data_IF_999131305472
#
_entry.id   IF_999131305472
#
_cell.length_a   1.000
_cell.length_b   1.000
_cell.length_c   1.000
_cell.angle_alpha   90.00
_cell.angle_beta   90.00
_cell.angle_gamma   90.00
#
_symmetry.space_group_name_H-M   'P 1'
#
loop_
_entity.id
_entity.type
_entity.pdbx_description
1 polymer ?
#
# COMPACT_ATOMS: atom_id res chain seq x y z
N UNK A 1 14.59 19.81 6.56
CA UNK A 1 15.63 18.75 6.89
C UNK A 1 16.87 18.41 5.97
N UNK A 2 17.66 18.91 6.19
CA UNK A 2 19.17 18.09 4.63
C UNK A 2 19.50 17.04 5.14
N UNK A 3 19.77 16.24 4.05
CA UNK A 3 20.03 15.01 3.95
C UNK A 3 21.08 14.20 5.06
N UNK A 4 22.31 15.50 4.69
CA UNK A 4 23.43 14.87 5.95
C UNK A 4 22.83 15.13 7.59
N UNK A 5 21.58 15.85 7.69
CA UNK A 5 21.30 16.07 9.15
C UNK A 5 20.37 14.66 9.44
N UNK A 6 19.77 14.42 8.42
CA UNK A 6 18.83 13.22 8.23
C UNK A 6 19.43 12.24 8.80
N UNK A 7 20.94 11.47 7.92
CA UNK A 7 21.62 10.45 8.46
C UNK A 7 21.88 10.53 9.83
N UNK A 8 22.72 11.58 10.15
CA UNK A 8 22.66 11.77 11.59
C UNK A 8 21.49 11.24 12.50
N UNK A 9 20.12 12.06 12.40
CA UNK A 9 19.09 11.32 13.03
C UNK A 9 18.80 10.24 12.94
N UNK A 10 19.15 9.63 12.04
CA UNK A 10 18.90 8.03 11.62
C UNK A 10 20.02 7.53 12.50
N UNK A 11 20.96 7.46 12.37
CA UNK A 11 21.99 7.09 13.18
C UNK A 11 22.18 7.14 14.50
N UNK A 12 21.48 7.93 15.34
CA UNK A 12 20.95 7.97 16.19
C UNK A 12 20.03 7.54 17.12
N UNK A 13 19.20 7.11 15.88
CA UNK A 13 17.66 6.67 16.22
C UNK A 13 18.34 5.07 16.23
N UNK A 14 19.18 4.23 15.17
CA UNK A 14 19.79 3.10 15.51
C UNK A 14 20.23 2.70 16.45
N UNK A 15 21.23 3.57 17.16
CA UNK A 15 21.82 3.67 18.45
C UNK A 15 21.40 3.43 19.57
N UNK A 16 20.05 4.19 19.51
CA UNK A 16 18.92 3.49 21.09
C UNK A 16 18.25 2.00 21.19
N UNK A 17 18.89 1.28 20.09
CA UNK A 17 18.07 0.19 20.43
C UNK A 17 16.68 0.05 20.28
N UNK A 18 16.12 -0.81 21.08
CA UNK A 18 14.42 -1.36 21.20
C UNK A 18 14.21 0.03 21.96
N UNK A 19 13.09 0.80 21.24
CA UNK A 19 12.29 2.13 21.53
C UNK A 19 11.23 1.31 22.17
N UNK A 20 9.66 1.87 22.72
CA UNK A 20 8.85 1.74 23.03
C UNK A 20 7.16 2.49 22.39
N UNK A 21 7.04 1.63 21.95
CA UNK A 21 5.78 2.15 20.85
C UNK A 21 4.13 2.86 21.65
N UNK A 22 4.58 4.46 21.39
CA UNK A 22 3.34 5.17 21.98
C UNK A 22 2.13 4.83 21.39
N UNK A 23 2.11 3.86 20.70
CA UNK A 23 0.34 3.59 19.62
C UNK A 23 0.69 1.51 19.78
N UNK A 24 -0.36 1.09 19.99
CA UNK A 24 -0.91 -0.22 19.69
C UNK A 24 -1.22 -0.66 18.54
N UNK A 25 -0.44 -1.00 17.40
CA UNK A 25 -1.97 -1.52 16.10
C UNK A 25 -0.49 -1.38 15.25
N UNK A 26 -1.34 -1.42 13.98
CA UNK A 26 -0.59 -1.09 12.67
C UNK A 26 0.30 0.38 12.74
N UNK A 27 0.28 1.44 13.20
CA UNK A 27 0.35 2.52 12.75
C UNK A 27 1.43 3.23 14.18
N UNK A 28 1.66 2.40 15.05
CA UNK A 28 3.02 2.21 16.19
C UNK A 28 4.36 2.54 15.73
N UNK A 29 4.33 1.89 14.64
CA UNK A 29 5.94 1.97 13.72
C UNK A 29 6.17 2.72 12.96
N UNK A 30 5.29 3.65 12.68
CA UNK A 30 5.50 4.60 12.00
C UNK A 30 5.52 6.45 12.56
N UNK A 31 4.50 6.24 13.85
CA UNK A 31 4.25 7.12 14.49
C UNK A 31 5.56 7.60 15.40
N UNK A 32 6.27 5.72 15.51
CA UNK A 32 7.35 6.19 16.63
C UNK A 32 8.24 6.45 15.64
N UNK A 33 8.93 6.70 14.03
CA UNK A 33 9.39 6.62 13.17
C UNK A 33 9.87 7.90 13.19
N UNK A 34 8.11 8.68 13.01
CA UNK A 34 8.31 10.25 12.73
C UNK A 34 8.88 10.92 13.97
N UNK A 35 8.16 10.45 15.31
CA UNK A 35 8.74 11.30 16.58
C UNK A 35 9.67 11.46 17.02
N UNK A 36 10.61 10.33 16.47
CA UNK A 36 11.85 9.97 16.94
C UNK A 36 12.89 10.90 15.73
N UNK A 37 12.16 10.89 14.65
CA UNK A 37 12.58 11.32 13.75
C UNK A 37 12.84 13.43 13.53
N UNK A 38 11.62 13.54 14.26
CA UNK A 38 10.90 14.82 15.09
C UNK A 38 10.30 15.80 13.66
N UNK A 39 9.71 14.76 13.25
CA UNK A 39 8.53 15.22 12.20
C UNK A 39 7.29 15.15 12.94
N UNK A 40 6.41 16.39 13.04
CA UNK A 40 5.09 16.22 13.93
C UNK A 40 4.59 15.90 12.57
N UNK A 41 2.77 15.03 13.22
CA UNK A 41 1.79 14.96 12.24
C UNK A 41 1.07 16.23 11.72
N UNK A 42 1.68 16.21 10.43
CA UNK A 42 0.96 17.39 9.11
C UNK A 42 -0.45 16.37 8.46
N UNK A 43 -1.87 17.47 8.33
CA UNK A 43 -2.66 17.02 7.34
C UNK A 43 -2.15 17.12 6.21
N UNK A 44 -1.47 18.16 5.68
CA UNK A 44 -1.24 18.82 4.25
C UNK A 44 -0.56 17.57 3.52
N UNK A 45 -1.12 16.82 2.22
CA UNK A 45 -0.61 16.16 1.47
C UNK A 45 0.45 16.11 0.46
N UNK A 46 1.59 16.91 1.64
CA UNK A 46 3.03 17.24 1.28
C UNK A 46 3.97 16.26 1.26
N UNK A 47 4.87 15.57 0.87
CA UNK A 47 6.03 15.14 1.34
C UNK A 47 6.80 15.29 2.69
N UNK A 48 6.61 14.54 3.70
CA UNK A 48 7.38 14.80 4.95
C UNK A 48 8.49 15.45 5.35
N UNK A 49 9.68 15.04 4.83
CA UNK A 49 10.96 15.66 4.81
C UNK A 49 11.25 16.96 3.54
N UNK A 50 11.29 17.81 4.03
CA UNK A 50 11.28 19.03 3.15
C UNK A 50 10.40 19.33 1.81
N UNK A 51 9.02 19.01 1.94
CA UNK A 51 7.94 18.86 0.57
C UNK A 51 8.47 17.88 -0.08
N UNK A 52 9.70 17.23 0.25
CA UNK A 52 9.90 16.04 -1.18
C UNK A 52 10.17 14.71 -1.31
N UNK A 53 10.35 14.35 0.06
CA UNK A 53 10.64 13.52 0.51
C UNK A 53 9.73 12.44 1.42
N UNK A 54 8.41 11.54 1.25
CA UNK A 54 8.01 10.95 1.88
C UNK A 54 8.29 9.87 2.96
N UNK A 55 8.13 9.60 4.28
CA UNK A 55 8.15 8.59 5.23
C UNK A 55 7.65 7.71 5.08
N UNK A 56 8.21 6.55 5.48
CA UNK A 56 7.35 4.98 5.46
C UNK A 56 8.18 4.52 6.66
N UNK A 57 7.87 3.60 7.82
CA UNK A 57 8.26 3.08 8.61
C UNK A 57 7.46 1.37 8.68
N UNK A 58 8.13 0.20 8.38
CA UNK A 58 7.74 -0.75 8.61
C UNK A 58 8.24 -1.83 9.19
N UNK A 59 7.45 -2.81 9.76
CA UNK A 59 8.34 -3.91 10.78
C UNK A 59 8.92 -5.10 9.67
N UNK A 60 10.26 -5.57 10.09
CA UNK A 60 11.32 -5.99 9.19
C UNK A 60 10.29 -7.22 8.47
N UNK A 61 9.56 -8.12 9.62
CA UNK A 61 8.65 -9.03 8.93
C UNK A 61 7.28 -8.86 8.65
N UNK A 62 6.82 -7.73 8.59
CA UNK A 62 5.46 -7.66 7.79
C UNK A 62 5.12 -8.23 6.72
N UNK A 63 4.00 -9.22 6.45
CA UNK A 63 3.56 -9.52 5.66
C UNK A 63 2.53 -8.54 5.03
N UNK A 64 1.86 -7.53 5.80
CA UNK A 64 1.07 -6.75 5.45
C UNK A 64 1.14 -5.95 4.57
N UNK A 65 0.05 -5.82 3.40
CA UNK A 65 0.14 -5.11 2.67
C UNK A 65 -0.33 -3.53 2.72
N UNK A 66 0.05 -2.45 1.99
CA UNK A 66 -0.05 -0.95 2.30
C UNK A 66 -0.74 -0.56 0.85
N UNK A 67 -1.32 0.16 1.21
CA UNK A 67 -2.25 1.08 0.34
C UNK A 67 -1.34 2.19 -0.26
N UNK A 68 -0.84 1.93 -1.95
CA UNK A 68 0.06 2.99 -2.67
C UNK A 68 -0.70 4.08 -2.92
N UNK A 69 -1.65 3.76 -3.31
CA UNK A 69 -3.00 5.26 -4.18
C UNK A 69 -4.38 4.12 -4.22
N UNK A 70 -5.03 5.07 -4.43
CA UNK A 70 -6.44 4.36 -4.51
C UNK A 70 -6.94 4.92 -6.10
N UNK A 71 -7.53 4.55 -7.15
CA UNK A 71 -7.74 4.31 -8.31
C UNK A 71 -9.34 3.33 -8.86
N UNK A 72 -10.27 4.24 -9.37
CA UNK A 72 -11.85 4.25 -9.89
C UNK A 72 -11.88 4.17 -11.00
N UNK A 73 -11.74 5.65 -11.62
CA UNK A 73 -12.34 6.50 -12.71
C UNK A 73 -12.70 5.92 -13.83
N UNK A 74 -13.93 5.28 -14.54
CA UNK A 74 -13.80 4.59 -15.85
C UNK A 74 -13.55 3.32 -15.92
N UNK A 75 -13.13 2.45 -14.74
CA UNK A 75 -12.59 0.93 -14.60
C UNK A 75 -13.94 -0.02 -14.92
N UNK A 76 -15.03 0.25 -14.74
CA UNK A 76 -16.29 -0.80 -14.25
C UNK A 76 -16.66 -1.41 -15.50
N UNK A 77 -16.48 -2.45 -16.21
CA UNK A 77 -17.62 -2.95 -16.82
C UNK A 77 -19.18 -3.49 -16.91
N UNK A 78 -18.68 -3.48 -15.47
CA UNK A 78 -20.33 -4.21 -14.79
C UNK A 78 -21.22 -2.88 -13.88
N UNK A 79 -22.13 -3.11 -13.47
CA UNK A 79 -22.66 -2.11 -12.65
C UNK A 79 -22.34 -3.07 -11.09
N UNK A 80 -21.29 -1.97 -9.79
CA UNK A 80 -20.94 -2.01 -8.81
C UNK A 80 -22.17 -2.95 -7.87
N UNK A 81 -23.12 -2.10 -8.17
CA UNK A 81 -23.90 -2.66 -7.78
C UNK A 81 -24.42 -3.87 -7.31
N UNK A 82 -24.54 -4.51 -8.51
CA UNK A 82 -24.88 -5.90 -9.41
C UNK A 82 -23.80 -7.13 -8.73
N UNK A 83 -22.71 -6.57 -8.65
CA UNK A 83 -21.10 -7.26 -8.51
C UNK A 83 -21.39 -7.46 -7.09
N UNK A 84 -21.67 -6.38 -6.28
CA UNK A 84 -21.91 -6.50 -4.40
C UNK A 84 -23.21 -7.45 -3.90
N UNK A 85 -24.01 -7.38 -5.14
CA UNK A 85 -25.17 -8.00 -4.59
C UNK A 85 -25.04 -9.61 -4.88
N UNK A 86 -24.07 -9.97 -6.18
CA UNK A 86 -23.78 -11.61 -6.52
C UNK A 86 -22.82 -11.83 -5.40
N UNK A 87 -21.72 -11.13 -5.04
CA UNK A 87 -20.59 -11.76 -4.61
C UNK A 87 -20.28 -11.49 -3.32
N UNK A 88 -20.66 -10.05 -2.63
CA UNK A 88 -20.59 -9.48 -1.52
C UNK A 88 -21.21 -10.10 -0.33
N UNK A 89 -21.17 -9.75 0.66
CA UNK A 89 -21.12 -10.30 2.17
C UNK A 89 -22.04 -9.18 3.37
N UNK A 90 -22.36 -9.58 4.43
CA UNK A 90 -22.83 -8.77 5.33
C UNK A 90 -21.70 -8.91 6.44
N UNK A 91 -20.76 -7.61 6.16
CA UNK A 91 -20.07 -7.08 7.42
C UNK A 91 -20.24 -6.94 8.85
N UNK A 92 -19.15 -6.64 9.55
CA UNK A 92 -19.13 -6.55 11.20
C UNK A 92 -20.52 -5.56 11.47
N UNK A 93 -20.66 -4.12 9.85
CA UNK A 93 -21.62 -3.38 10.41
C UNK A 93 -23.01 -3.60 9.72
N UNK A 94 -23.30 -4.72 9.14
CA UNK A 94 -24.66 -5.29 8.79
C UNK A 94 -24.71 -4.93 7.29
N UNK A 95 -24.09 -4.50 6.85
CA UNK A 95 -23.70 -4.03 5.00
C UNK A 95 -23.84 -4.57 4.18
N UNK A 96 -24.55 -4.82 3.07
CA UNK A 96 -24.02 -5.74 2.20
C UNK A 96 -22.37 -4.98 1.68
N UNK A 97 -21.81 -5.58 1.40
CA UNK A 97 -19.91 -5.26 1.22
C UNK A 97 -19.30 -6.44 0.46
N UNK A 98 -18.42 -5.85 -0.28
CA UNK A 98 -17.35 -6.51 -1.31
C UNK A 98 -15.99 -5.93 -0.67
N UNK A 99 -15.80 -6.27 -0.08
CA UNK A 99 -14.06 -6.06 0.45
C UNK A 99 -13.02 -7.13 0.20
N UNK A 100 -12.36 -7.14 -0.87
CA UNK A 100 -11.71 -8.53 -1.67
C UNK A 100 -10.53 -7.50 -1.87
N UNK A 101 -9.28 -8.48 -1.11
CA UNK A 101 -7.89 -8.59 -2.15
C UNK A 101 -7.99 -9.54 -3.15
N UNK A 102 -7.35 -9.43 -3.99
CA UNK A 102 -7.47 -9.98 -5.51
C UNK A 102 -6.19 -10.07 -5.37
N UNK A 103 -5.44 -10.63 -5.93
CA UNK A 103 -4.26 -11.13 -6.91
C UNK A 103 -4.10 -11.46 -8.35
N UNK A 104 -3.03 -11.63 -8.87
CA UNK A 104 -2.99 -12.49 -10.01
C UNK A 104 -2.68 -13.85 -10.00
N UNK A 105 -1.94 -14.87 -8.88
CA UNK A 105 -1.22 -15.96 -8.73
C UNK A 105 -2.72 -16.54 -8.75
N UNK A 106 -3.62 -16.60 -7.87
CA UNK A 106 -4.68 -17.28 -7.66
C UNK A 106 -5.87 -16.59 -7.55
N UNK A 107 -7.09 -17.25 -7.71
CA UNK A 107 -8.47 -16.77 -7.09
C UNK A 107 -8.36 -16.76 -6.16
N UNK A 108 -9.19 -15.58 -5.62
CA UNK A 108 -9.59 -15.54 -3.68
C UNK A 108 -10.98 -16.68 -3.38
N UNK A 109 -11.01 -16.56 -2.50
CA UNK A 109 -12.60 -17.17 -2.31
C UNK A 109 -13.73 -17.10 -2.64
N UNK A 110 -14.10 -15.95 -3.20
CA UNK A 110 -15.28 -15.66 -4.35
C UNK A 110 -14.92 -15.16 -5.42
N UNK A 111 -13.75 -15.84 -5.78
CA UNK A 111 -13.73 -16.42 -7.41
C UNK A 111 -12.80 -15.40 -8.21
N UNK A 112 -12.49 -14.08 -7.48
CA UNK A 112 -11.79 -12.96 -8.00
C UNK A 112 -10.48 -13.25 -8.54
N UNK A 113 -10.07 -12.86 -9.68
CA UNK A 113 -8.21 -13.21 -9.55
C UNK A 113 -7.93 -11.87 -11.19
N UNK A 114 -6.65 -11.76 -11.17
CA UNK A 114 -6.18 -10.19 -11.96
C UNK A 114 -5.68 -10.99 -13.02
N UNK A 115 -5.77 -10.71 -14.35
CA UNK A 115 -5.04 -11.29 -15.49
C UNK A 115 -4.23 -9.67 -16.18
N UNK A 116 -3.37 -9.75 -17.57
CA UNK A 116 -2.77 -8.93 -17.78
C UNK A 116 -3.11 -9.10 -19.49
N UNK A 117 -3.67 -7.93 -19.86
CA UNK A 117 -3.72 -7.88 -21.15
C UNK A 117 -2.63 -6.97 -21.77
N UNK A 118 -1.59 -8.00 -22.51
CA UNK A 118 -0.31 -7.24 -22.71
C UNK A 118 -0.25 -6.20 -23.93
N UNK A 119 -1.48 -7.07 -24.97
CA UNK A 119 -1.14 -5.34 -26.22
C UNK A 119 -1.94 -4.30 -25.85
N UNK A 120 -2.70 -4.41 -24.73
CA UNK A 120 -3.35 -3.29 -24.52
C UNK A 120 -3.05 -2.54 -23.52
N UNK A 121 -1.58 -2.97 -22.41
CA UNK A 121 -1.43 -2.73 -20.95
C UNK A 121 -2.79 -2.83 -19.97
N UNK A 122 -3.40 -3.36 -20.09
CA UNK A 122 -4.22 -3.62 -19.07
C UNK A 122 -4.32 -4.50 -18.02
N UNK A 123 -4.63 -3.90 -16.75
CA UNK A 123 -4.92 -5.12 -15.45
C UNK A 123 -5.91 -5.17 -15.80
N UNK A 124 -6.63 -6.69 -15.79
CA UNK A 124 -8.23 -7.04 -16.10
C UNK A 124 -8.55 -7.51 -14.25
N UNK A 125 -9.62 -7.40 -14.25
CA UNK A 125 -10.44 -8.33 -13.16
C UNK A 125 -11.50 -8.95 -13.55
N UNK A 126 -11.05 -10.01 -13.25
CA UNK A 126 -12.18 -11.32 -13.88
C UNK A 126 -12.55 -11.90 -12.70
N UNK A 127 -14.05 -13.19 -12.92
CA UNK A 127 -14.16 -14.24 -11.95
C UNK A 127 -14.49 -15.56 -12.08
N UNK A 128 -14.16 -16.91 -11.30
CA UNK A 128 -14.22 -17.69 -12.19
C UNK A 128 -15.72 -18.20 -12.81
N UNK A 129 -16.67 -17.31 -12.44
CA UNK A 129 -17.69 -17.72 -12.59
C UNK A 129 -18.71 -16.24 -13.83
N UNK A 130 -17.82 -15.57 -14.20
CA UNK A 130 -18.17 -14.79 -15.20
C UNK A 130 -17.16 -14.65 -16.83
N UNK A 131 -17.79 -15.14 -18.05
CA UNK A 131 -17.00 -14.77 -19.32
C UNK A 131 -17.14 -13.72 -19.09
N UNK A 132 -17.69 -12.83 -18.71
CA UNK A 132 -16.99 -10.69 -19.06
C UNK A 132 -16.38 -10.36 -18.19
N UNK A 133 -15.02 -9.75 -18.71
CA UNK A 133 -14.13 -8.50 -17.56
C UNK A 133 -15.32 -7.85 -16.83
N UNK A 134 -14.70 -7.81 -15.94
CA UNK A 134 -15.41 -6.65 -14.33
C UNK A 134 -15.05 -5.53 -14.03
N UNK A 135 -13.49 -5.69 -14.52
CA UNK A 135 -13.02 -3.75 -14.64
C UNK A 135 -11.73 -4.22 -15.25
N UNK A 136 -11.52 -2.79 -15.82
CA UNK A 136 -9.99 -2.91 -16.71
C UNK A 136 -9.47 -1.57 -16.17
N UNK A 137 -8.00 -1.74 -15.65
CA UNK A 137 -6.90 -0.63 -15.88
C UNK A 137 -6.40 -0.38 -16.27
N UNK A 138 -5.56 0.44 -17.07
CA UNK A 138 -4.54 1.08 -18.11
C UNK A 138 -3.48 1.18 -16.95
N UNK A 139 -2.79 0.49 -17.14
CA UNK A 139 -1.39 -0.09 -16.38
C UNK A 139 -0.25 1.42 -16.71
N UNK A 140 -0.31 2.33 -17.61
CA UNK A 140 0.23 3.57 -17.81
C UNK A 140 -0.20 4.45 -16.90
N UNK A 141 -1.50 4.21 -16.37
CA UNK A 141 -2.62 5.44 -15.58
C UNK A 141 -2.13 5.22 -14.03
N UNK A 142 -2.02 4.01 -13.86
CA UNK A 142 -1.71 3.15 -12.60
C UNK A 142 -0.57 3.48 -12.40
N UNK A 143 0.42 2.91 -13.04
CA UNK A 143 1.67 3.34 -12.89
C UNK A 143 2.21 5.01 -12.54
N UNK A 144 1.38 5.68 -13.41
CA UNK A 144 2.04 7.40 -13.17
C UNK A 144 1.32 7.55 -12.20
N UNK A 145 -0.03 7.39 -11.88
CA UNK A 145 -0.52 7.60 -9.97
C UNK A 145 0.68 7.56 -9.69
N UNK A 146 1.35 6.02 -9.24
CA UNK A 146 2.02 5.55 -8.30
C UNK A 146 3.18 6.54 -7.98
N UNK A 147 4.32 7.02 -8.91
CA UNK A 147 4.85 8.15 -9.39
C UNK A 147 4.92 9.12 -9.05
N UNK A 148 3.61 9.75 -9.12
CA UNK A 148 3.49 11.35 -8.61
C UNK A 148 2.87 11.39 -7.24
N UNK A 149 2.81 10.28 -6.89
CA UNK A 149 2.53 9.93 -5.33
C UNK A 149 4.25 9.91 -4.28
N UNK A 150 4.64 8.92 -4.85
CA UNK A 150 5.52 7.56 -4.52
C UNK A 150 7.26 8.27 -4.82
N UNK A 151 7.35 9.41 -5.54
CA UNK A 151 8.67 9.54 -6.37
C UNK A 151 9.76 9.08 -5.80
N UNK A 152 9.87 9.85 -4.04
CA UNK A 152 10.94 9.80 -3.17
C UNK A 152 10.73 9.18 -2.06
N UNK A 153 11.19 8.04 -1.48
CA UNK A 153 10.75 7.36 -0.53
C UNK A 153 12.10 7.77 0.51
N UNK A 154 11.98 7.68 1.86
CA UNK A 154 12.59 7.03 3.43
C UNK A 154 11.42 6.13 3.76
N UNK A 155 12.66 4.92 3.28
CA UNK A 155 11.67 3.46 3.58
C UNK A 155 12.88 3.32 5.01
N UNK A 156 12.13 3.00 5.90
CA UNK A 156 12.88 2.58 7.44
C UNK A 156 12.21 0.72 7.78
N UNK A 157 13.09 0.16 8.04
CA UNK A 157 12.86 -1.28 8.55
C UNK A 157 13.48 -0.99 9.96
N UNK A 158 12.48 -1.97 10.95
CA UNK A 158 12.21 -2.11 12.63
C UNK A 158 11.84 -3.37 12.65
N UNK A 159 13.28 -4.07 13.31
CA UNK A 159 12.94 -4.83 14.30
C UNK A 159 11.81 -4.60 15.27
N UNK A 160 11.26 -5.66 15.65
CA UNK A 160 9.79 -5.80 16.99
C UNK A 160 9.84 -7.23 17.84
N UNK A 161 9.30 -6.52 19.46
CA UNK A 161 9.62 -7.11 19.95
C UNK A 161 8.28 -7.08 20.63
N UNK A 162 7.80 -7.63 21.88
CA UNK A 162 6.22 -7.69 22.87
C UNK A 162 6.67 -7.79 23.90
N UNK A 163 6.62 -6.85 25.00
CA UNK A 163 6.94 -7.27 26.48
C UNK A 163 5.84 -6.79 26.97
N UNK A 164 5.05 -7.45 27.89
CA UNK A 164 4.47 -7.17 28.91
C UNK A 164 2.93 -6.58 28.07
N UNK A 165 2.87 -7.30 27.12
CA UNK A 165 2.01 -6.40 25.72
C UNK A 165 2.40 -4.93 24.89
N UNK A 166 3.39 -4.65 25.56
CA UNK A 166 3.78 -3.26 24.88
C UNK A 166 4.61 -3.66 23.52
N UNK A 167 4.55 -3.35 22.59
CA UNK A 167 5.44 -3.22 21.81
C UNK A 167 6.60 -2.38 21.67
N UNK A 168 7.78 -3.02 21.36
CA UNK A 168 9.14 -2.21 20.69
C UNK A 168 9.64 -1.92 19.43
N UNK A 169 10.40 -1.57 18.81
CA UNK A 169 10.78 -1.10 17.73
C UNK A 169 12.64 -0.66 17.84
N UNK A 170 13.34 -1.70 16.98
CA UNK A 170 14.65 -1.11 17.12
C UNK A 170 15.10 -0.74 15.01
N UNK A 171 14.96 0.43 14.78
CA UNK A 171 15.38 0.70 13.53
C UNK A 171 16.74 0.69 12.85
N UNK A 172 16.84 -0.17 12.49
CA UNK A 172 18.31 -1.33 12.31
C UNK A 172 18.98 -0.79 10.96
N UNK A 173 17.78 -0.81 10.06
CA UNK A 173 17.77 -0.10 8.89
C UNK A 173 16.76 0.93 7.88
N UNK A 174 17.43 1.57 6.93
CA UNK A 174 16.90 2.49 5.88
C UNK A 174 17.61 2.88 4.78
N UNK A 175 16.04 3.39 3.84
CA UNK A 175 16.69 3.34 2.21
C UNK A 175 16.16 4.89 1.82
N UNK A 176 16.94 5.33 1.16
CA UNK A 176 16.10 6.31 0.32
C UNK A 176 16.23 5.77 -0.96
N UNK A 177 15.01 6.26 -1.46
CA UNK A 177 14.35 5.48 -2.76
C UNK A 177 14.16 6.12 -3.89
N UNK A 178 14.62 6.18 -4.88
CA UNK A 178 14.15 6.91 -5.98
C UNK A 178 14.07 6.56 -7.22
N UNK A 179 12.99 7.66 -7.90
CA UNK A 179 13.01 6.89 -9.55
C UNK A 179 11.92 5.76 -9.36
N UNK A 180 10.86 5.68 -8.92
CA UNK A 180 9.67 4.46 -9.28
C UNK A 180 9.96 4.29 -11.01
N UNK A 181 9.77 3.33 -11.45
CA UNK A 181 9.61 3.07 -12.86
C UNK A 181 8.21 2.17 -13.16
N UNK A 182 7.78 2.61 -14.14
CA UNK A 182 6.60 1.56 -14.43
C UNK A 182 6.51 0.12 -15.22
N UNK A 183 8.53 -0.28 -15.60
CA UNK A 183 8.32 -1.73 -15.45
C UNK A 183 8.43 -2.57 -14.59
N UNK A 184 9.16 -1.54 -13.32
CA UNK A 184 9.01 -2.53 -12.00
C UNK A 184 7.75 -3.01 -11.40
N UNK A 185 6.99 -1.73 -11.68
CA UNK A 185 5.14 -1.74 -11.43
C UNK A 185 4.99 -2.71 -12.00
N UNK A 186 5.10 -2.99 -13.21
CA UNK A 186 5.00 -4.62 -14.15
C UNK A 186 5.23 -5.61 -13.32
N UNK A 187 6.51 -5.84 -13.35
CA UNK A 187 7.13 -7.15 -12.95
C UNK A 187 6.57 -7.24 -11.19
N UNK A 188 6.65 -6.15 -10.19
CA UNK A 188 5.62 -6.38 -8.88
C UNK A 188 4.24 -6.93 -9.16
N UNK A 189 3.26 -6.86 -10.40
CA UNK A 189 2.30 -7.49 -10.95
C UNK A 189 1.82 -8.68 -11.46
N UNK A 190 3.31 -8.75 -12.29
CA UNK A 190 3.47 -9.89 -12.90
C UNK A 190 3.97 -10.99 -11.88
N UNK A 191 4.50 -10.91 -10.74
CA UNK A 191 4.84 -11.78 -9.76
C UNK A 191 3.78 -11.62 -8.41
N UNK A 192 2.95 -11.07 -8.63
CA UNK A 192 2.15 -11.30 -7.87
C UNK A 192 2.27 -10.89 -6.57
N UNK A 193 3.07 -9.47 -6.63
CA UNK A 193 3.55 -8.38 -5.14
C UNK A 193 2.41 -7.64 -5.05
N UNK A 194 2.10 -6.99 -6.26
CA UNK A 194 1.14 -5.51 -6.50
C UNK A 194 -0.56 -6.98 -6.61
N UNK A 195 -1.60 -6.10 -5.82
CA UNK A 195 -2.69 -6.46 -5.47
C UNK A 195 -3.47 -5.28 -5.93
N UNK A 196 -5.07 -5.92 -6.28
CA UNK A 196 -6.06 -5.31 -5.96
C UNK A 196 -7.18 -5.32 -4.60
N UNK A 197 -7.14 -4.24 -4.26
CA UNK A 197 -8.25 -4.48 -2.88
C UNK A 197 -9.98 -3.61 -3.26
N UNK A 198 -10.46 -4.36 -3.33
CA UNK A 198 -12.39 -3.90 -3.88
C UNK A 198 -12.68 -3.50 -2.80
N UNK A 199 -13.47 -2.20 -2.02
CA UNK A 199 -13.66 -1.63 -0.80
C UNK A 199 -14.94 -0.79 -1.16
N UNK A 200 -15.92 -1.49 -1.25
CA UNK A 200 -17.37 -1.50 -1.57
C UNK A 200 -18.12 -1.79 -0.71
N UNK A 201 -19.47 -0.83 -0.44
CA UNK A 201 -20.71 -1.59 0.43
C UNK A 201 -21.65 -0.62 -0.12
N UNK A 202 -22.88 -1.13 -0.08
CA UNK A 202 -24.36 -0.56 -0.22
C UNK A 202 -24.79 0.26 1.20
N UNK A 203 -24.89 1.52 0.55
CA UNK A 203 -25.41 2.38 1.53
C UNK A 203 -26.84 2.14 1.95
N UNK A 204 -27.60 2.63 3.07
CA UNK A 204 -28.60 2.67 3.61
C UNK A 204 -29.68 2.97 2.52
N UNK A 205 -29.11 4.26 2.04
CA UNK A 205 -29.76 4.73 0.74
C UNK A 205 -30.16 3.73 -0.36
N UNK A 206 -29.54 2.57 -0.88
CA UNK A 206 -29.43 1.43 -2.29
C UNK A 206 -28.04 2.26 -2.65
N UNK A 207 -27.72 2.90 -2.56
CA UNK A 207 -26.70 3.59 -3.53
C UNK A 207 -25.08 2.81 -2.98
N UNK A 208 -23.92 3.22 -3.88
CA UNK A 208 -23.21 2.18 -3.90
C UNK A 208 -21.96 3.30 -3.36
N UNK A 209 -21.43 2.98 -2.28
CA UNK A 209 -20.23 3.70 -1.74
C UNK A 209 -18.88 2.68 -1.86
N UNK A 210 -18.29 3.31 -3.17
CA UNK A 210 -16.93 2.83 -3.83
C UNK A 210 -15.82 3.94 -2.51
N UNK A 211 -14.74 3.34 -1.82
CA UNK A 211 -13.97 3.84 -1.28
C UNK A 211 -12.32 3.95 -2.27
N UNK A 212 -12.45 4.00 -3.22
CA UNK A 212 -11.48 3.47 -4.10
C UNK A 212 -10.95 2.26 -4.03
N UNK A 213 -10.56 1.43 -5.61
CA UNK A 213 -10.08 0.47 -5.70
C UNK A 213 -8.31 0.26 -5.27
N UNK A 214 -7.80 -0.04 -4.20
CA UNK A 214 -6.25 0.05 -3.31
C UNK A 214 -5.61 -0.96 -4.47
N UNK A 215 -4.41 0.12 -4.29
CA UNK A 215 -3.25 -0.79 -5.33
C UNK A 215 -2.36 -0.93 -3.85
N UNK A 216 -2.55 -2.28 -3.53
CA UNK A 216 -1.54 -2.95 -2.95
C UNK A 216 -0.36 -3.50 -2.87
N UNK A 217 0.66 -3.41 -2.24
CA UNK A 217 1.84 -4.02 -2.04
C UNK A 217 2.58 -4.61 -0.66
N UNK A 218 3.02 -5.78 -0.19
CA UNK A 218 3.41 -5.87 0.78
C UNK A 218 4.28 -4.69 1.41
N UNK A 219 5.01 -4.18 2.55
CA UNK A 219 5.76 -3.56 2.79
C UNK A 219 7.15 -3.51 2.62
N UNK A 220 7.59 -5.18 2.70
CA UNK A 220 8.93 -5.21 2.21
C UNK A 220 9.18 -5.51 0.82
N UNK A 221 7.92 -5.45 -0.54
CA UNK A 221 8.45 -5.58 -1.90
C UNK A 221 8.25 -4.00 -2.25
N UNK A 222 7.89 -3.12 -1.38
CA UNK A 222 8.43 -1.57 -1.48
C UNK A 222 9.42 -1.03 -2.32
N UNK A 223 10.73 -1.62 -1.55
CA UNK A 223 11.55 -1.40 -2.45
C UNK A 223 12.04 -1.51 -3.63
N UNK A 224 11.46 -2.60 -3.97
CA UNK A 224 11.60 -3.19 -5.65
C UNK A 224 10.89 -2.37 -6.74
N UNK A 225 10.04 -1.41 -5.78
CA UNK A 225 9.38 -0.48 -7.00
C UNK A 225 10.15 1.03 -7.42
N UNK A 226 11.38 0.38 -7.12
CA UNK A 226 12.30 2.00 -7.28
C UNK A 226 13.49 1.83 -8.12
N UNK A 227 14.02 1.91 -9.09
CA UNK A 227 15.57 2.64 -9.64
C UNK A 227 16.60 2.23 -8.38
N UNK A 228 16.60 3.31 -8.06
CA UNK A 228 17.71 3.86 -7.27
C UNK A 228 17.54 3.69 -6.09
N UNK A 229 18.22 2.54 -5.19
CA UNK A 229 18.36 2.46 -3.79
C UNK A 229 19.50 3.11 -2.52
N UNK A 230 19.49 4.11 -2.71
CA UNK A 230 20.54 4.36 -1.37
C UNK A 230 20.10 4.00 0.42
N UNK A 231 21.09 2.91 0.83
CA UNK A 231 21.37 2.25 2.00
C UNK A 231 21.80 3.71 3.00
N UNK A 232 20.97 4.04 3.84
CA UNK A 232 21.53 5.32 4.69
C UNK A 232 21.57 4.92 6.10
N UNK A 233 21.47 3.74 6.84
CA UNK A 233 21.98 3.09 7.62
C UNK A 233 21.73 1.74 7.66
#
# INVERSE_FOLDING_TARGET
MQLKELIKRLEKLKSKGFIESSRKGPTGVGHLFEKELGIGESNIAIPDVGGRVELKATRRNASSLITLFTFNRAVWQIKPKDLINKYGYRDDKKRQALYNIVSKKTPNTQGFYLTSDTEKHLIVLRNINEDKKIAEWSFYVIAGKFMTKLDRLLLAFADNKIENETEYFHFSEAYLLENPTPEKFIDAFEKSELMIDLRMHIKETGSVRNHGTGFRISEKNLIDLYAKKKRLI
#
